data_IF_322853950739
#
_entry.id   IF_322853950739
#
_cell.length_a   1.000
_cell.length_b   1.000
_cell.length_c   1.000
_cell.angle_alpha   90.00
_cell.angle_beta   90.00
_cell.angle_gamma   90.00
#
_symmetry.space_group_name_H-M   'P 1'
#
loop_
_entity.id
_entity.type
_entity.pdbx_description
1 polymer ?
#
# COMPACT_ATOMS: atom_id res chain seq x y z
N UNK A 1 3.24 13.96 2.76
CA UNK A 1 2.90 14.21 1.72
C UNK A 1 2.80 13.31 0.25
N UNK A 2 1.72 12.78 -0.44
CA UNK A 2 1.19 11.87 -0.81
C UNK A 2 1.77 11.94 -2.57
N UNK A 3 3.05 11.50 -2.81
CA UNK A 3 3.81 11.76 -4.05
C UNK A 3 3.29 10.52 -5.21
N UNK A 4 3.01 10.37 -5.90
CA UNK A 4 2.49 9.62 -7.36
C UNK A 4 3.77 9.61 -7.77
N UNK A 5 4.02 7.55 -7.72
CA UNK A 5 5.06 7.59 -8.04
C UNK A 5 4.81 7.36 -10.09
N UNK A 6 6.04 7.28 -10.91
CA UNK A 6 6.04 6.89 -12.16
C UNK A 6 6.13 4.94 -12.35
N UNK A 7 4.95 4.54 -11.42
CA UNK A 7 5.45 3.10 -11.09
C UNK A 7 3.73 2.56 -11.38
N UNK A 8 3.19 1.13 -11.74
CA UNK A 8 1.99 0.52 -11.63
C UNK A 8 2.07 -0.45 -11.15
N UNK A 9 0.70 -0.62 -10.46
CA UNK A 9 0.49 -1.91 -9.70
C UNK A 9 0.26 -3.00 -10.87
N UNK A 10 1.36 -3.90 -10.31
CA UNK A 10 1.04 -5.07 -11.34
C UNK A 10 -0.17 -5.99 -11.27
N UNK A 11 -1.08 -5.95 -10.52
CA UNK A 11 -2.38 -6.62 -10.71
C UNK A 11 -3.82 -5.72 -11.05
N UNK A 12 -3.67 -4.05 -11.39
CA UNK A 12 -4.56 -3.72 -11.71
C UNK A 12 -3.82 -2.37 -12.90
N UNK A 13 -2.71 -2.34 -13.12
CA UNK A 13 -2.37 -1.41 -13.97
C UNK A 13 -2.34 -0.26 -13.40
N UNK A 14 -3.10 0.39 -12.54
CA UNK A 14 -3.56 1.78 -11.70
C UNK A 14 -1.75 2.48 -11.48
N UNK A 15 -1.58 3.51 -11.35
CA UNK A 15 -0.40 4.56 -10.78
C UNK A 15 -0.65 4.17 -9.38
N UNK A 16 0.38 3.74 -8.58
CA UNK A 16 0.72 3.49 -7.05
C UNK A 16 1.25 4.96 -6.74
N UNK A 17 0.98 5.12 -5.19
CA UNK A 17 1.59 6.18 -4.68
C UNK A 17 2.72 5.85 -3.72
N UNK A 18 3.28 6.96 -3.17
CA UNK A 18 4.78 6.57 -2.61
C UNK A 18 4.04 5.34 -0.86
N UNK A 19 2.92 5.85 -0.52
CA UNK A 19 2.16 4.81 0.08
C UNK A 19 2.09 3.17 -0.16
N UNK A 20 1.55 2.90 -1.14
CA UNK A 20 1.39 1.52 -2.05
C UNK A 20 2.77 0.92 -2.04
N UNK A 21 3.75 1.84 -2.67
CA UNK A 21 5.08 1.29 -2.40
C UNK A 21 5.51 0.79 -1.10
N UNK A 22 5.43 1.12 0.11
CA UNK A 22 6.18 1.50 1.39
C UNK A 22 5.18 0.10 1.59
N UNK A 23 4.07 -0.26 1.28
CA UNK A 23 3.05 -1.29 1.73
C UNK A 23 3.75 -1.95 0.88
N UNK A 24 3.94 -2.46 -0.19
CA UNK A 24 4.70 -3.60 -1.16
C UNK A 24 6.16 -3.82 -0.72
N UNK A 25 6.91 -2.84 -0.15
CA UNK A 25 7.72 -3.05 0.33
C UNK A 25 8.44 -3.83 1.76
N UNK A 26 7.07 -3.39 2.74
CA UNK A 26 6.50 -3.66 3.89
C UNK A 26 6.60 -5.52 3.40
N UNK A 27 5.59 -6.13 3.08
CA UNK A 27 5.03 -6.77 2.84
C UNK A 27 5.80 -7.75 1.43
N UNK A 28 6.95 -7.10 0.91
CA UNK A 28 8.41 -8.16 0.43
C UNK A 28 7.76 -8.36 -1.14
N UNK A 29 6.53 -7.55 -1.39
CA UNK A 29 6.19 -8.00 -2.80
C UNK A 29 7.16 -7.94 -3.84
N UNK A 30 7.32 -8.92 -4.46
CA UNK A 30 8.03 -8.36 -5.78
C UNK A 30 8.08 -7.41 -6.73
N UNK A 31 6.81 -7.09 -6.97
CA UNK A 31 6.27 -6.42 -7.74
C UNK A 31 5.62 -4.77 -7.22
N UNK A 32 5.38 -3.72 -6.89
CA UNK A 32 4.53 -2.59 -7.01
C UNK A 32 3.16 -3.22 -6.67
N UNK A 33 2.53 -3.02 -6.00
CA UNK A 33 0.66 -3.77 -5.66
C UNK A 33 -0.11 -2.14 -4.68
N UNK A 34 -0.74 -2.36 -5.34
CA UNK A 34 -1.52 -0.96 -4.41
C UNK A 34 -2.13 -1.52 -3.45
N UNK A 35 -2.69 -0.35 -2.54
CA UNK A 35 -3.38 -0.69 -1.80
C UNK A 35 -4.99 -1.69 -1.54
N UNK A 36 -5.40 -0.76 -2.79
CA UNK A 36 -6.70 -1.77 -3.48
C UNK A 36 -6.28 -2.96 -3.44
N UNK A 37 -5.51 -3.40 -4.07
CA UNK A 37 -5.18 -4.73 -4.71
C UNK A 37 -4.87 -5.92 -3.47
N UNK A 38 -4.08 -5.27 -2.69
CA UNK A 38 -3.46 -5.78 -1.39
C UNK A 38 -4.66 -5.90 -0.40
N UNK A 39 -5.96 -4.93 -0.04
CA UNK A 39 -7.09 -5.18 0.37
C UNK A 39 -7.84 -6.09 -0.38
N UNK A 40 -7.91 -6.61 -1.67
CA UNK A 40 -8.71 -7.54 -1.94
C UNK A 40 -8.05 -8.77 -1.94
N UNK A 41 -6.94 -9.05 -1.88
CA UNK A 41 -5.63 -10.15 -2.01
C UNK A 41 -5.92 -11.06 -0.62
N UNK A 42 -6.42 -9.97 0.61
CA UNK A 42 -6.39 -10.00 2.33
C UNK A 42 -7.43 -10.10 2.71
N UNK A 43 -8.85 -9.58 1.77
CA UNK A 43 -10.08 -9.45 2.09
C UNK A 43 -9.97 -8.20 3.69
N UNK A 44 -8.51 -7.71 3.37
CA UNK A 44 -9.08 -6.32 4.33
C UNK A 44 -9.59 -5.17 3.46
N UNK A 45 -10.65 -3.89 4.79
CA UNK A 45 -10.29 -2.68 4.83
C UNK A 45 -9.08 -2.09 4.46
N UNK A 46 -9.05 -0.75 3.49
CA UNK A 46 -8.18 0.27 3.41
C UNK A 46 -7.82 0.62 5.13
N UNK A 47 -8.35 0.53 6.05
CA UNK A 47 -8.60 0.50 7.65
C UNK A 47 -7.71 -0.30 8.15
N UNK A 48 -8.11 -1.74 7.94
CA UNK A 48 -7.28 -2.82 8.36
C UNK A 48 -6.10 -3.04 7.95
N UNK A 49 -5.74 -2.73 6.33
CA UNK A 49 -4.72 -2.61 6.16
C UNK A 49 -3.65 -1.35 6.87
N UNK A 50 -3.57 -0.39 6.99
CA UNK A 50 -3.29 0.41 7.91
C UNK A 50 -2.87 0.13 9.10
N UNK A 51 -3.68 -0.45 9.74
CA UNK A 51 -3.36 -1.13 11.12
C UNK A 51 -2.80 -2.38 11.47
N UNK A 52 -2.59 -2.66 10.57
CA UNK A 52 -1.97 -4.26 10.14
C UNK A 52 -0.36 -3.77 9.79
N UNK A 53 -0.41 -2.56 9.09
CA UNK A 53 0.65 -2.19 8.78
C UNK A 53 1.36 -1.61 10.05
N UNK A 54 0.61 -0.59 10.73
CA UNK A 54 0.68 0.02 11.74
C UNK A 54 1.88 -1.21 12.85
N UNK A 55 0.92 -2.22 13.52
CA UNK A 55 1.25 -2.75 14.35
C UNK A 55 2.08 -3.80 14.04
N UNK A 56 2.63 -4.62 12.22
CA UNK A 56 3.34 -5.56 12.28
C UNK A 56 4.29 -4.74 11.92
N UNK A 57 4.42 -3.23 11.07
CA UNK A 57 5.76 -2.93 10.17
C UNK A 57 6.02 -1.41 11.14
N UNK A 58 5.44 -0.66 12.37
CA UNK A 58 5.32 0.36 12.59
C UNK A 58 5.31 1.24 11.93
N UNK A 59 4.63 1.37 10.83
CA UNK A 59 4.49 2.15 9.36
C UNK A 59 3.13 3.11 9.46
N UNK A 60 3.26 4.15 9.99
CA UNK A 60 2.28 5.07 9.86
C UNK A 60 1.87 5.78 8.58
N UNK A 61 0.30 5.43 7.81
CA UNK A 61 0.11 6.48 7.06
C UNK A 61 0.17 7.70 7.30
N UNK A 62 0.90 8.47 5.92
CA UNK A 62 0.85 9.74 6.50
C UNK A 62 -0.87 10.33 6.51
N UNK A 63 -1.10 10.69 7.30
CA UNK A 63 -2.37 11.55 7.70
C UNK A 63 -2.42 12.81 6.90
N UNK A 64 -2.78 12.68 5.99
CA UNK A 64 -3.04 14.01 5.49
C UNK A 64 -4.39 14.66 6.30
N UNK A 65 -4.07 15.62 6.50
CA UNK A 65 -4.63 16.92 7.31
C UNK A 65 -5.38 16.84 6.15
#
# INVERSE_FOLDING_TARGET
MFRLLDLHCHSCGKQINTWDQRCSKALKYKFPVCESCICKEYDLTADGLRDTMKEHFGMIPCQGI
#
